data_IF_775845173225
#
_entry.id   IF_775845173225
#
_cell.length_a   1.000
_cell.length_b   1.000
_cell.length_c   1.000
_cell.angle_alpha   90.00
_cell.angle_beta   90.00
_cell.angle_gamma   90.00
#
_symmetry.space_group_name_H-M   'P 1'
#
loop_
_entity.id
_entity.type
_entity.pdbx_description
1 polymer ?
#
# COMPACT_ATOMS: atom_id res chain seq x y z
N UNK A 1 -17.53 -20.37 7.72
CA UNK A 1 -16.93 -20.36 6.95
C UNK A 1 -17.04 -19.21 5.93
N UNK A 2 -18.84 -18.69 5.65
CA UNK A 2 -19.25 -17.79 4.94
C UNK A 2 -18.32 -16.76 5.25
N UNK A 3 -18.00 -15.96 6.73
CA UNK A 3 -17.57 -14.84 7.14
C UNK A 3 -16.07 -14.77 6.55
N UNK A 4 -15.50 -16.11 6.84
CA UNK A 4 -13.85 -16.18 6.35
C UNK A 4 -13.99 -15.76 4.30
N UNK A 5 -15.10 -16.43 3.92
CA UNK A 5 -15.18 -16.01 2.63
C UNK A 5 -15.30 -15.22 1.72
N UNK A 6 -16.29 -14.00 2.41
CA UNK A 6 -16.40 -12.77 2.60
C UNK A 6 -15.30 -11.89 2.21
N UNK A 7 -14.78 -12.13 3.87
CA UNK A 7 -13.51 -11.08 3.57
C UNK A 7 -11.92 -11.37 3.08
N UNK A 8 -12.06 -12.61 2.05
CA UNK A 8 -11.28 -12.88 1.43
C UNK A 8 -11.54 -12.69 -0.27
N UNK A 9 -12.86 -13.19 -0.06
CA UNK A 9 -13.30 -11.85 -1.54
C UNK A 9 -13.01 -10.87 -1.55
N UNK A 10 -13.70 -9.46 -1.08
CA UNK A 10 -12.69 -8.43 -0.48
C UNK A 10 -11.54 -8.31 -0.72
N UNK A 11 -10.46 -8.81 -0.08
CA UNK A 11 -9.42 -8.94 0.25
C UNK A 11 -8.71 -9.24 -1.43
N UNK A 12 -9.33 -9.83 -2.15
CA UNK A 12 -8.98 -10.17 -3.70
C UNK A 12 -8.95 -9.22 -4.66
N UNK A 13 -10.69 -8.56 -4.09
CA UNK A 13 -11.05 -7.61 -5.17
C UNK A 13 -10.11 -6.47 -4.88
N UNK A 14 -9.62 -5.96 -3.74
CA UNK A 14 -8.37 -4.82 -3.43
C UNK A 14 -7.37 -5.06 -4.09
N UNK A 15 -6.74 -6.14 -3.70
CA UNK A 15 -5.66 -6.36 -4.30
C UNK A 15 -5.58 -6.33 -6.12
N UNK A 16 -6.31 -6.65 -6.56
CA UNK A 16 -7.03 -6.54 -7.74
C UNK A 16 -6.99 -5.37 -8.55
N UNK A 17 -7.71 -4.32 -7.76
CA UNK A 17 -7.75 -3.14 -7.83
C UNK A 17 -6.55 -2.29 -7.70
N UNK A 18 -5.50 -2.66 -6.94
CA UNK A 18 -4.15 -1.85 -6.65
C UNK A 18 -3.46 -2.59 -7.40
N UNK A 19 -3.46 -3.79 -8.19
CA UNK A 19 -2.79 -4.14 -9.28
C UNK A 19 -2.92 -3.76 -10.29
N UNK A 20 -3.97 -3.17 -10.72
CA UNK A 20 -4.71 -2.40 -12.20
C UNK A 20 -4.28 -1.23 -12.13
N UNK A 21 -4.27 -0.95 -10.75
CA UNK A 21 -3.54 0.59 -10.49
C UNK A 21 -1.93 0.51 -11.16
N UNK A 22 -1.34 -0.44 -10.46
CA UNK A 22 -0.05 0.35 -11.01
C UNK A 22 0.45 -0.51 -12.64
N UNK A 23 -0.65 -1.04 -13.15
CA UNK A 23 -0.36 -2.03 -14.21
C UNK A 23 -0.74 -0.53 -15.47
N UNK A 24 -1.69 0.47 -14.98
CA UNK A 24 -2.49 1.01 -15.98
C UNK A 24 -1.95 2.31 -16.04
N UNK A 25 -2.10 2.96 -15.09
CA UNK A 25 -1.34 4.29 -14.69
C UNK A 25 0.07 4.41 -14.07
N UNK A 26 1.17 5.39 -14.59
CA UNK A 26 2.26 5.34 -14.98
C UNK A 26 2.55 6.60 -13.94
N UNK A 27 1.60 7.55 -13.24
CA UNK A 27 1.75 7.90 -12.54
C UNK A 27 2.40 7.38 -10.86
N UNK A 28 3.64 8.32 -10.48
CA UNK A 28 4.20 7.89 -9.33
C UNK A 28 3.57 7.51 -8.00
N UNK A 29 2.39 8.70 -8.22
CA UNK A 29 1.35 9.36 -6.66
C UNK A 29 0.45 7.99 -6.90
N UNK A 30 -0.32 7.68 -7.93
CA UNK A 30 -1.16 6.64 -8.26
C UNK A 30 -0.38 5.05 -7.89
N UNK A 31 0.66 4.92 -8.38
CA UNK A 31 1.27 4.08 -7.85
C UNK A 31 1.73 4.08 -6.36
N UNK A 32 1.94 4.76 -5.71
CA UNK A 32 2.16 4.67 -4.65
C UNK A 32 0.90 3.97 -3.40
N UNK A 33 -0.36 5.24 -4.24
CA UNK A 33 -1.07 4.99 -3.53
C UNK A 33 -2.24 3.04 -3.89
N UNK A 34 -1.70 2.93 -5.23
CA UNK A 34 -1.72 1.41 -5.18
C UNK A 34 -1.51 0.33 -4.59
N UNK A 35 -0.05 0.87 -3.92
CA UNK A 35 0.84 -0.39 -3.39
C UNK A 35 0.02 -0.24 -2.07
N UNK A 36 -0.45 0.97 -1.68
CA UNK A 36 -1.27 1.05 -0.10
C UNK A 36 -2.03 0.14 -0.08
N UNK A 37 -2.98 0.41 -1.11
CA UNK A 37 -4.15 -0.55 -0.88
C UNK A 37 -4.14 -1.48 -1.29
N UNK A 38 -3.04 -2.67 -1.43
CA UNK A 38 -2.50 -3.74 -1.65
C UNK A 38 -1.86 -4.39 -0.49
N UNK A 39 -0.96 -3.29 0.43
CA UNK A 39 -1.16 -3.93 1.48
C UNK A 39 -2.14 -3.89 2.81
N UNK A 40 -3.13 -2.77 2.55
CA UNK A 40 -4.28 -3.06 3.23
C UNK A 40 -5.34 -4.25 3.18
N UNK A 41 -5.14 -4.70 1.87
CA UNK A 41 -5.76 -5.99 1.56
C UNK A 41 -4.87 -7.11 1.99
N UNK A 42 -3.60 -7.04 2.58
CA UNK A 42 -2.88 -8.13 3.35
C UNK A 42 -3.36 -8.07 4.62
N UNK A 43 -3.28 -6.79 5.03
CA UNK A 43 -3.98 -6.25 6.34
C UNK A 43 -5.21 -7.14 6.73
N UNK A 44 -5.81 -6.87 6.06
CA UNK A 44 -7.82 -7.35 6.48
C UNK A 44 -7.43 -9.13 6.31
N UNK A 45 -6.57 -9.53 5.41
CA UNK A 45 -6.81 -10.85 4.91
C UNK A 45 -6.04 -11.53 6.39
N UNK A 46 -4.95 -10.54 6.74
CA UNK A 46 -4.49 -11.46 7.93
C UNK A 46 -5.33 -11.53 9.23
N UNK A 47 -6.23 -10.16 9.95
CA UNK A 47 -6.95 -10.16 10.71
C UNK A 47 -8.43 -11.48 10.43
N UNK A 48 -8.52 -10.92 9.27
CA UNK A 48 -9.48 -12.51 8.87
C UNK A 48 -9.51 -13.75 9.05
N UNK A 49 -8.42 -14.22 8.77
CA UNK A 49 -7.66 -15.38 9.39
C UNK A 49 -7.59 -15.58 10.65
N UNK A 50 -6.57 -14.78 11.33
CA UNK A 50 -6.42 -14.75 12.42
C UNK A 50 -7.48 -15.17 13.34
N UNK A 51 -8.94 -14.47 13.01
CA UNK A 51 -10.50 -14.33 13.81
C UNK A 51 -10.80 -15.52 13.43
N UNK A 52 -10.31 -16.15 12.62
CA UNK A 52 -11.61 -17.90 11.90
C UNK A 52 -10.47 -18.85 11.75
N UNK A 53 -9.28 -18.71 12.47
CA UNK A 53 -8.38 -19.93 12.60
C UNK A 53 -8.54 -20.65 13.56
N UNK A 54 -9.37 -22.13 13.24
CA UNK A 54 -9.91 -22.79 13.79
C UNK A 54 -8.69 -23.72 14.96
N UNK A 55 -7.52 -22.59 15.16
CA UNK A 55 -6.86 -23.39 16.47
C UNK A 55 -7.05 -23.89 17.61
N UNK A 56 -6.50 -24.17 18.41
CA UNK A 56 -6.93 -25.04 19.68
C UNK A 56 -8.05 -24.54 20.63
N UNK A 57 -8.67 -25.48 21.28
CA UNK A 57 -10.01 -24.65 22.23
C UNK A 57 -9.15 -23.74 23.40
N UNK A 58 -8.88 -22.61 22.85
CA UNK A 58 -8.33 -22.07 24.30
C UNK A 58 -7.21 -21.06 23.62
N UNK A 59 -6.93 -21.67 22.35
CA UNK A 59 -5.49 -20.63 22.09
C UNK A 59 -5.34 -19.67 21.17
N UNK A 60 -5.49 -18.43 21.79
CA UNK A 60 -6.32 -17.35 21.19
C UNK A 60 -4.69 -16.80 20.71
N UNK A 61 -4.49 -16.78 19.66
CA UNK A 61 -3.25 -16.76 18.75
C UNK A 61 -3.48 -15.35 18.20
N UNK A 62 -2.95 -14.27 18.42
CA UNK A 62 -3.14 -12.83 18.36
C UNK A 62 -2.04 -12.65 17.37
N UNK A 63 -0.98 -13.74 16.35
CA UNK A 63 -0.07 -13.58 15.90
C UNK A 63 -0.30 -12.91 14.03
N UNK A 64 -1.42 -13.11 13.89
CA UNK A 64 -2.36 -12.63 12.44
C UNK A 64 -2.21 -10.93 13.07
N UNK A 65 -2.80 -10.40 14.16
CA UNK A 65 -2.66 -9.16 14.65
C UNK A 65 -1.83 -8.58 14.62
N UNK A 66 -0.37 -9.09 15.36
CA UNK A 66 1.28 -8.72 15.57
C UNK A 66 1.67 -8.41 14.17
N UNK A 67 1.21 -8.92 13.20
CA UNK A 67 1.85 -9.54 11.85
C UNK A 67 1.02 -8.28 10.82
N UNK A 68 -0.40 -8.06 11.43
CA UNK A 68 -0.75 -6.55 10.82
C UNK A 68 -0.28 -5.56 11.16
N UNK A 69 0.54 -5.51 12.49
CA UNK A 69 0.78 -4.12 12.98
C UNK A 69 2.29 -4.12 12.16
N UNK A 70 2.92 -4.94 12.23
CA UNK A 70 4.10 -5.13 10.83
C UNK A 70 4.16 -4.65 9.97
N UNK A 71 2.84 -4.72 9.27
CA UNK A 71 2.64 -4.26 7.51
C UNK A 71 2.21 -2.68 7.65
N UNK A 72 1.73 -2.89 8.97
CA UNK A 72 1.00 -1.01 9.28
C UNK A 72 2.13 -0.34 9.13
N UNK A 73 3.29 -0.86 9.94
CA UNK A 73 4.05 0.12 10.48
C UNK A 73 5.39 0.39 8.89
N UNK A 74 5.36 -0.87 8.61
CA UNK A 74 6.34 -0.87 6.90
C UNK A 74 5.24 -0.14 5.75
N UNK A 75 4.42 -0.18 5.76
CA UNK A 75 3.37 0.70 5.06
C UNK A 75 3.81 2.04 5.41
N UNK A 76 3.25 2.45 6.26
CA UNK A 76 3.87 3.87 7.34
C UNK A 76 4.81 4.46 6.54
N UNK A 77 6.35 3.74 6.99
CA UNK A 77 7.51 3.48 6.40
C UNK A 77 7.69 4.13 5.05
N UNK A 78 7.08 2.83 4.39
CA UNK A 78 7.20 2.75 2.47
C UNK A 78 6.17 4.29 2.13
N UNK A 79 5.51 4.71 2.63
CA UNK A 79 4.37 6.22 2.29
C UNK A 79 5.72 7.18 2.66
N UNK A 80 6.22 7.01 3.61
CA UNK A 80 7.37 8.21 3.89
C UNK A 80 8.20 8.41 3.01
N UNK A 81 8.96 7.47 2.65
CA UNK A 81 10.01 7.34 2.05
C UNK A 81 9.29 7.73 0.40
N UNK A 82 8.33 7.15 0.06
CA UNK A 82 8.30 7.02 -1.21
C UNK A 82 7.27 8.85 -1.46
N UNK A 83 6.89 9.50 -0.35
CA UNK A 83 6.70 10.72 -0.32
C UNK A 83 7.37 11.92 -0.49
N UNK A 84 8.66 11.45 0.44
CA UNK A 84 9.78 12.05 0.34
C UNK A 84 10.53 11.93 -1.19
N UNK A 85 10.59 10.55 -1.56
CA UNK A 85 11.48 10.73 -2.88
C UNK A 85 10.74 11.32 -4.35
N UNK A 86 9.53 11.61 -4.10
CA UNK A 86 7.98 12.55 -4.63
C UNK A 86 8.63 13.72 -5.01
N UNK A 87 8.73 14.12 -3.13
CA UNK A 87 8.64 15.55 -3.24
C UNK A 87 10.39 16.05 -3.93
N UNK A 88 11.81 14.99 -3.61
CA UNK A 88 12.48 14.93 -4.16
C UNK A 88 12.70 15.43 -5.63
N UNK A 89 11.85 14.41 -6.47
CA UNK A 89 11.76 14.47 -7.52
C UNK A 89 11.27 15.85 -8.36
N UNK A 90 10.06 16.28 -7.71
CA UNK A 90 9.16 17.30 -8.34
C UNK A 90 10.35 18.56 -7.88
N UNK A 91 11.07 18.75 -6.84
CA UNK A 91 11.75 19.88 -6.40
C UNK A 91 13.19 19.92 -8.20
N UNK A 92 13.33 18.71 -8.06
CA UNK A 92 14.22 18.65 -8.97
C UNK A 92 13.96 19.12 -10.54
N UNK A 93 12.67 18.37 -10.77
CA UNK A 93 12.19 18.88 -11.93
C UNK A 93 12.01 20.39 -11.97
N UNK A 94 11.21 21.19 -11.08
CA UNK A 94 10.87 22.19 -10.86
C UNK A 94 12.20 23.69 -11.14
N UNK A 95 13.42 22.73 -10.42
CA UNK A 95 14.47 23.70 -10.78
C UNK A 95 15.01 23.59 -11.85
N UNK A 96 14.92 22.23 -12.87
CA UNK A 96 15.39 22.17 -14.24
C UNK A 96 14.78 22.97 -15.29
N UNK A 97 13.05 23.39 -14.79
CA UNK A 97 12.38 23.92 -15.50
C UNK A 97 12.99 25.42 -15.45
N UNK A 98 13.38 25.58 -14.53
CA UNK A 98 13.47 27.21 -13.95
C UNK A 98 15.05 27.42 -14.82
N UNK A 99 15.85 26.64 -14.64
CA UNK A 99 16.90 26.76 -15.72
C UNK A 99 16.51 27.02 -17.18
N UNK A 100 15.69 26.05 -17.57
CA UNK A 100 15.59 26.36 -19.26
C UNK A 100 14.97 27.54 -19.20
N UNK A 101 14.04 27.64 -18.50
CA UNK A 101 13.46 29.08 -18.79
C UNK A 101 14.41 30.20 -18.29
N UNK A 102 15.14 30.75 -18.24
CA UNK A 102 16.61 31.16 -18.25
C UNK A 102 17.24 31.04 -19.09
N UNK A 103 17.60 30.26 -19.71
CA UNK A 103 18.29 29.76 -20.83
C UNK A 103 17.63 30.29 -22.18
N UNK A 104 16.43 30.20 -22.39
CA UNK A 104 15.34 30.45 -23.23
C UNK A 104 15.13 32.05 -23.40
N UNK A 105 15.03 33.25 -22.13
CA UNK A 105 14.81 33.97 -21.91
C UNK A 105 16.26 35.01 -22.24
N UNK A 106 17.23 34.67 -22.31
CA UNK A 106 19.12 35.05 -22.70
C UNK A 106 18.95 34.61 -24.17
#
# INVERSE_FOLDING_TARGET
MSGVAAYVTVGVGVIASGLAGVLIWRHLLILLMSIEIMLNSVNLTLVAFNRWNPGEPGAWSHQGQVFAFFVIAVAAAEAAVGLAILISLFRLRKSVESDRADLLKH
#
